data_IF_369910636285
#
_entry.id   IF_369910636285
#
_cell.length_a   1.000
_cell.length_b   1.000
_cell.length_c   1.000
_cell.angle_alpha   90.00
_cell.angle_beta   90.00
_cell.angle_gamma   90.00
#
_symmetry.space_group_name_H-M   'P 1'
#
loop_
_entity.id
_entity.type
_entity.pdbx_description
1 polymer ?
#
# COMPACT_ATOMS: atom_id res chain seq x y z
N UNK A 1 -18.74 14.28 -2.83
CA UNK A 1 -18.17 13.59 -3.94
C UNK A 1 -18.24 11.90 -2.99
N UNK A 2 -18.35 11.22 -4.45
CA UNK A 2 -18.54 9.93 -3.85
C UNK A 2 -16.93 9.25 -3.74
N UNK A 3 -16.54 8.33 -2.55
CA UNK A 3 -15.20 8.07 -2.25
C UNK A 3 -15.43 6.65 -2.20
N UNK A 4 -14.77 5.70 -3.04
CA UNK A 4 -15.01 4.33 -3.12
C UNK A 4 -13.03 4.11 -2.15
N UNK A 5 -13.33 3.65 -1.16
CA UNK A 5 -12.40 2.42 -0.50
C UNK A 5 -12.09 1.20 -1.01
N UNK A 6 -11.59 0.33 -1.65
CA UNK A 6 -11.56 -0.95 -1.94
C UNK A 6 -9.96 -1.97 -1.09
N UNK A 7 -10.43 -2.61 -0.14
CA UNK A 7 -9.79 -3.36 0.73
C UNK A 7 -9.66 -4.96 0.08
N UNK A 8 -8.29 -5.06 -0.24
CA UNK A 8 -7.25 -6.00 -0.82
C UNK A 8 -6.35 -6.96 0.66
N UNK A 9 -6.97 -8.32 0.27
CA UNK A 9 -5.52 -9.11 1.27
C UNK A 9 -4.78 -9.62 0.79
N UNK A 10 -3.66 -9.07 1.14
CA UNK A 10 -2.17 -9.12 0.52
C UNK A 10 -2.19 -11.11 -0.51
N UNK A 11 -2.90 -11.54 -0.02
CA UNK A 11 -2.61 -12.87 -0.69
C UNK A 11 -3.66 -13.07 -1.67
N UNK A 12 -4.49 -11.68 -1.96
CA UNK A 12 -4.89 -11.70 -3.27
C UNK A 12 -4.62 -10.82 -4.26
N UNK A 13 -3.48 -9.85 -3.58
CA UNK A 13 -2.55 -8.88 -3.95
C UNK A 13 -1.38 -9.97 -5.04
N UNK A 14 -0.70 -10.72 -4.22
CA UNK A 14 -0.18 -11.58 -5.08
C UNK A 14 -0.69 -11.99 -6.44
N UNK A 15 -1.62 -12.65 -6.72
CA UNK A 15 -2.04 -13.28 -7.71
C UNK A 15 -2.98 -12.74 -8.67
N UNK A 16 -2.92 -11.17 -8.17
CA UNK A 16 -3.40 -9.81 -9.16
C UNK A 16 -2.71 -8.89 -10.17
N UNK A 17 -2.67 -9.62 -11.09
CA UNK A 17 -1.89 -8.18 -12.13
C UNK A 17 -2.17 -6.77 -11.57
N UNK A 18 -0.89 -6.06 -11.23
CA UNK A 18 -0.85 -4.67 -11.35
C UNK A 18 -1.62 -3.90 -12.06
N UNK A 19 -1.49 -4.65 -13.37
CA UNK A 19 -2.58 -3.51 -14.47
C UNK A 19 -3.75 -3.60 -13.97
N UNK A 20 -4.38 -4.38 -12.96
CA UNK A 20 -5.99 -4.48 -12.78
C UNK A 20 -5.91 -3.73 -11.61
N UNK A 21 -5.31 -3.41 -10.75
CA UNK A 21 -5.19 -2.30 -9.61
C UNK A 21 -4.95 -0.74 -10.30
N UNK A 22 -4.00 -0.52 -11.15
CA UNK A 22 -4.03 0.57 -12.02
C UNK A 22 -5.00 1.44 -12.48
N UNK A 23 -5.72 -0.43 -13.26
CA UNK A 23 -7.19 0.20 -13.94
C UNK A 23 -8.28 0.48 -12.67
N UNK A 24 -8.17 0.25 -11.66
CA UNK A 24 -9.02 0.31 -10.63
C UNK A 24 -8.98 1.78 -9.92
N UNK A 25 -7.29 2.11 -9.55
CA UNK A 25 -6.58 3.38 -9.62
C UNK A 25 -7.10 4.72 -10.42
N UNK A 26 -6.88 4.48 -11.89
CA UNK A 26 -7.64 5.22 -12.76
C UNK A 26 -9.15 5.68 -12.97
N UNK A 27 -9.68 4.67 -12.09
CA UNK A 27 -11.00 5.29 -12.15
C UNK A 27 -11.09 5.83 -10.27
N UNK A 28 -10.48 6.20 -9.63
CA UNK A 28 -11.05 7.34 -8.82
C UNK A 28 -10.71 6.23 -7.15
N UNK A 29 -10.64 5.05 -7.49
CA UNK A 29 -10.29 4.45 -5.86
C UNK A 29 -9.33 4.34 -5.37
N UNK A 30 -9.40 4.27 -4.06
CA UNK A 30 -8.41 4.17 -3.50
C UNK A 30 -8.55 3.00 -2.97
N UNK A 31 -6.99 2.63 -3.00
CA UNK A 31 -6.71 0.69 -2.41
C UNK A 31 -6.32 0.76 -1.14
N UNK A 32 -6.55 -0.24 -0.49
CA UNK A 32 -5.89 -0.31 0.92
C UNK A 32 -6.08 -1.88 1.22
N UNK A 33 -4.57 -2.34 1.70
CA UNK A 33 -3.88 -3.52 1.76
C UNK A 33 -3.47 -3.88 2.96
N UNK A 34 -3.83 -5.13 3.36
CA UNK A 34 -3.65 -5.68 4.73
C UNK A 34 -2.20 -6.30 5.03
N UNK A 35 -1.00 -5.77 4.40
CA UNK A 35 0.45 -6.16 4.25
C UNK A 35 1.08 -4.47 3.81
N UNK A 36 2.38 -4.60 4.96
CA UNK A 36 3.28 -3.93 4.06
C UNK A 36 3.64 -4.24 2.75
N UNK A 37 3.74 -3.49 1.41
CA UNK A 37 4.48 -4.08 0.56
C UNK A 37 5.88 -4.27 0.80
N UNK A 38 6.25 -4.91 -0.13
CA UNK A 38 7.88 -5.34 -0.29
C UNK A 38 8.59 -3.98 -1.59
N UNK A 39 9.82 -3.81 -1.01
CA UNK A 39 9.98 -2.26 -2.26
C UNK A 39 9.74 -2.87 -3.89
N UNK A 40 10.13 -3.91 -4.11
CA UNK A 40 9.37 -4.76 -5.35
C UNK A 40 8.55 -4.47 -5.94
N UNK A 41 7.63 -4.63 -4.69
CA UNK A 41 6.32 -4.87 -4.87
C UNK A 41 5.28 -3.32 -5.59
N UNK A 42 6.31 -2.32 -4.70
CA UNK A 42 5.99 -0.83 -5.16
C UNK A 42 6.11 -0.74 -6.08
N UNK A 43 7.79 -0.64 -6.77
CA UNK A 43 8.24 -0.12 -7.68
C UNK A 43 7.01 -1.17 -8.88
N UNK A 44 7.04 -2.36 -8.93
CA UNK A 44 5.86 -3.14 -9.88
C UNK A 44 5.10 -1.99 -9.81
N UNK A 45 4.44 -1.60 -9.06
CA UNK A 45 2.79 -0.65 -9.37
C UNK A 45 2.91 1.10 -9.45
N UNK A 46 4.30 0.94 -9.20
CA UNK A 46 4.90 2.81 -9.88
C UNK A 46 5.16 2.18 -11.39
N UNK A 47 6.06 1.03 -11.54
CA UNK A 47 6.09 1.34 -12.90
C UNK A 47 5.18 0.83 -13.83
N UNK A 48 4.14 0.45 -13.47
CA UNK A 48 2.81 -0.26 -14.42
C UNK A 48 1.65 0.90 -14.05
N UNK A 49 2.28 2.01 -13.21
CA UNK A 49 1.64 3.40 -13.41
C UNK A 49 1.80 4.10 -14.61
N UNK A 50 3.26 3.89 -14.25
CA UNK A 50 3.48 5.61 -15.06
C UNK A 50 3.83 4.82 -16.64
N UNK A 51 3.82 3.66 -16.73
CA UNK A 51 2.99 2.76 -18.28
C UNK A 51 1.81 3.71 -18.70
N UNK A 52 1.05 3.59 -17.79
CA UNK A 52 -0.51 4.71 -18.66
C UNK A 52 -0.80 6.22 -17.49
N UNK A 53 0.28 6.80 -17.31
CA UNK A 53 0.00 8.30 -17.43
C UNK A 53 -0.12 9.30 -17.85
N UNK A 54 -1.48 9.92 -17.69
CA UNK A 54 -1.65 10.64 -18.86
C UNK A 54 -2.40 12.31 -18.66
N UNK A 55 -2.77 13.27 -19.36
CA UNK A 55 -3.15 14.43 -18.33
C UNK A 55 -4.80 13.97 -18.11
N UNK A 56 -5.24 13.01 -17.94
CA UNK A 56 -6.48 12.71 -17.15
C UNK A 56 -5.94 11.81 -15.64
N UNK A 57 -4.93 11.31 -16.12
CA UNK A 57 -4.41 10.16 -14.57
C UNK A 57 -3.03 10.78 -14.66
N UNK A 58 -2.67 11.35 -13.42
CA UNK A 58 -1.19 12.03 -13.22
C UNK A 58 -0.53 10.92 -12.43
N UNK A 59 -1.19 9.56 -12.13
CA UNK A 59 -0.29 8.76 -11.50
C UNK A 59 -1.03 8.53 -10.08
N UNK A 60 -0.12 7.65 -8.80
CA UNK A 60 -0.22 7.44 -7.52
C UNK A 60 0.44 7.98 -6.54
N UNK A 61 -0.38 7.94 -5.39
CA UNK A 61 0.39 8.26 -4.32
C UNK A 61 0.40 6.93 -3.31
N UNK A 62 1.08 6.17 -2.93
CA UNK A 62 1.96 5.06 -2.12
C UNK A 62 2.31 5.35 -0.22
N UNK A 63 1.68 4.11 0.34
CA UNK A 63 2.25 4.90 1.47
C UNK A 63 2.11 3.26 2.41
N UNK A 64 3.02 2.81 3.03
CA UNK A 64 3.21 1.74 3.67
C UNK A 64 3.50 1.91 5.23
N UNK A 65 2.88 1.45 6.27
CA UNK A 65 3.15 1.54 7.41
C UNK A 65 2.89 0.08 8.10
N UNK A 66 4.29 -0.03 8.88
CA UNK A 66 5.00 -1.33 9.56
C UNK A 66 4.29 -1.33 10.97
N UNK A 67 3.33 -2.42 11.50
CA UNK A 67 2.88 -2.13 12.54
C UNK A 67 3.68 -3.05 13.71
N UNK A 68 4.91 -3.64 13.28
CA UNK A 68 6.28 -4.13 14.10
C UNK A 68 6.58 -3.45 15.06
N UNK A 69 6.93 -1.77 14.26
CA UNK A 69 7.93 -0.93 14.40
C UNK A 69 6.94 0.14 16.23
N UNK A 70 5.99 0.04 16.04
CA UNK A 70 5.55 0.71 17.14
C UNK A 70 6.01 0.80 18.70
N UNK A 71 6.73 0.52 18.97
CA UNK A 71 7.56 -0.15 20.04
C UNK A 71 9.27 -0.33 20.12
N UNK A 72 9.76 -0.55 21.04
CA UNK A 72 10.93 -0.21 21.40
C UNK A 72 11.41 -1.86 21.18
N UNK A 73 11.53 -2.41 20.08
CA UNK A 73 11.51 -3.99 20.11
C UNK A 73 13.16 -4.28 20.59
N UNK A 74 13.24 -5.27 21.61
CA UNK A 74 13.99 -5.80 21.91
C UNK A 74 14.58 -6.96 20.29
N UNK A 75 15.78 -7.31 20.83
CA UNK A 75 16.48 -8.18 19.62
C UNK A 75 15.72 -9.28 19.96
N UNK A 76 15.33 -9.89 20.75
CA UNK A 76 14.53 -11.41 20.51
C UNK A 76 12.91 -11.03 20.12
N UNK A 77 12.09 -9.95 20.32
CA UNK A 77 10.86 -9.76 19.53
C UNK A 77 11.00 -8.91 18.07
N UNK A 78 12.40 -8.64 18.00
CA UNK A 78 12.43 -8.93 16.38
C UNK A 78 12.55 -9.86 15.94
N UNK A 79 13.24 -10.99 16.43
CA UNK A 79 13.51 -11.98 15.80
C UNK A 79 11.81 -12.93 16.06
N UNK A 80 11.00 -13.09 16.98
CA UNK A 80 9.86 -13.55 16.93
C UNK A 80 9.22 -13.06 15.55
N UNK A 81 9.26 -11.50 15.44
CA UNK A 81 8.13 -10.76 14.30
C UNK A 81 8.71 -11.39 13.11
N UNK A 82 9.91 -11.81 12.73
CA UNK A 82 10.90 -12.36 11.51
C UNK A 82 10.17 -13.83 11.57
N UNK A 83 10.14 -14.29 12.70
CA UNK A 83 9.23 -15.96 12.51
C UNK A 83 8.13 -15.78 12.19
N UNK A 84 7.18 -14.96 12.68
CA UNK A 84 5.69 -14.79 12.51
C UNK A 84 5.28 -13.91 11.25
N UNK A 85 6.27 -13.29 10.37
CA UNK A 85 6.20 -13.03 9.00
C UNK A 85 6.07 -14.02 7.90
N UNK A 86 7.44 -14.73 8.40
CA UNK A 86 7.68 -16.04 7.59
C UNK A 86 6.69 -17.08 7.48
N UNK A 87 5.91 -17.00 8.48
CA UNK A 87 4.85 -18.31 8.56
C UNK A 87 3.51 -17.84 7.96
N UNK A 88 3.21 -15.74 8.31
CA UNK A 88 2.59 -15.39 7.90
C UNK A 88 2.29 -15.32 6.19
N UNK A 89 3.74 -15.58 5.78
CA UNK A 89 3.77 -15.36 4.30
C UNK A 89 3.72 -13.48 4.36
N UNK A 90 3.46 -12.90 4.81
CA UNK A 90 3.55 -11.45 4.70
C UNK A 90 3.59 -10.47 5.59
N UNK A 91 4.37 -9.06 5.37
CA UNK A 91 4.62 -8.29 6.45
C UNK A 91 3.82 -7.99 7.32
N UNK A 92 3.99 -7.31 8.41
CA UNK A 92 2.68 -6.71 9.11
C UNK A 92 2.71 -5.59 9.15
N UNK A 93 1.48 -5.34 8.76
CA UNK A 93 1.56 -3.32 7.93
C UNK A 93 0.09 -3.20 7.75
N UNK A 94 -0.36 -2.12 7.16
CA UNK A 94 -1.13 -1.45 6.00
C UNK A 94 -0.51 -0.66 5.37
N UNK A 95 -1.08 -1.08 4.04
CA UNK A 95 -0.32 -0.03 2.37
C UNK A 95 -1.72 0.67 2.16
N UNK A 96 -1.55 1.89 1.49
CA UNK A 96 -2.99 2.35 1.34
C UNK A 96 -2.04 2.89 0.01
N UNK A 97 -2.72 3.09 -1.24
CA UNK A 97 -2.50 3.45 -2.94
C UNK A 97 -3.70 4.68 -3.30
N UNK A 98 -3.57 5.44 -3.32
CA UNK A 98 -4.82 6.18 -4.19
C UNK A 98 -4.01 6.95 -5.99
N UNK A 99 -4.71 7.48 -6.23
CA UNK A 99 -4.88 8.17 -7.40
C UNK A 99 -4.31 9.72 -7.08
N UNK A 100 -2.97 10.10 -7.82
CA UNK A 100 -2.59 11.33 -7.44
C UNK A 100 -3.02 13.07 -7.23
N UNK A 101 -4.67 12.57 -8.04
CA UNK A 101 -5.41 13.99 -8.25
C UNK A 101 -6.12 13.63 -6.91
N UNK A 102 -6.48 12.76 -6.48
CA UNK A 102 -7.37 12.54 -5.16
C UNK A 102 -6.55 12.91 -4.33
N UNK A 103 -5.51 12.46 -3.93
CA UNK A 103 -4.54 12.08 -3.08
C UNK A 103 -3.34 12.92 -3.21
N UNK A 104 -3.30 13.70 -2.91
CA UNK A 104 -1.99 14.60 -2.57
C UNK A 104 -0.46 14.47 -2.21
N UNK A 105 -1.01 14.29 -0.74
CA UNK A 105 0.25 13.21 0.21
C UNK A 105 -0.56 12.72 0.85
N UNK A 106 -0.02 11.47 1.79
CA UNK A 106 -0.08 10.44 2.42
C UNK A 106 1.15 11.14 3.42
N UNK A 107 1.03 11.80 4.74
CA UNK A 107 1.45 11.70 5.92
C UNK A 107 1.21 10.36 7.38
N UNK A 108 2.36 9.52 7.05
CA UNK A 108 2.62 8.75 8.26
C UNK A 108 3.04 9.55 9.52
N UNK A 109 2.19 8.74 10.70
CA UNK A 109 2.46 8.70 11.74
C UNK A 109 2.63 7.35 12.54
N UNK A 110 3.02 6.60 13.69
CA UNK A 110 2.88 5.75 14.11
C UNK A 110 1.51 4.98 14.06
N UNK A 111 0.14 5.34 14.30
CA UNK A 111 -1.14 4.98 14.98
C UNK A 111 -1.77 5.46 13.74
N UNK A 112 -1.45 6.42 12.76
CA UNK A 112 -2.27 6.69 11.64
C UNK A 112 -1.61 7.33 10.17
N UNK A 113 -2.81 7.31 9.66
CA UNK A 113 -2.40 7.53 7.89
C UNK A 113 -3.20 8.46 7.70
N UNK A 114 -2.65 9.84 7.74
CA UNK A 114 -3.38 11.31 7.29
C UNK A 114 -3.06 11.27 5.64
N UNK A 115 -4.25 11.72 5.16
CA UNK A 115 -4.48 11.55 3.73
C UNK A 115 -4.94 13.09 3.44
N UNK A 116 -4.50 14.01 2.88
CA UNK A 116 -4.83 14.83 2.05
C UNK A 116 -5.37 14.99 0.74
N UNK A 117 -6.46 15.56 0.25
CA UNK A 117 -7.22 15.51 -0.45
C UNK A 117 -7.04 16.44 -1.55
#
# INVERSE_FOLDING_TARGET
MNLRIKLIPYERLKREDAKKLVKDLKEGTIILVDAKLDPKEEADLIEETMKVVSTKFSGIELSSMELSELKETTNFERFKNMVIERIMGKKRGLTIIGPAKIIRKIEKNPEELLLYM
#
